data_IF_840489866577
#
_entry.id   IF_840489866577
#
_cell.length_a   1.000
_cell.length_b   1.000
_cell.length_c   1.000
_cell.angle_alpha   90.00
_cell.angle_beta   90.00
_cell.angle_gamma   90.00
#
_symmetry.space_group_name_H-M   'P 1'
#
loop_
_entity.id
_entity.type
_entity.pdbx_description
1 polymer ?
#
# COMPACT_ATOMS: atom_id res chain seq x y z
N UNK A 1 -0.70 -9.33 6.96
CA UNK A 1 -0.57 -8.55 6.59
C UNK A 1 -0.61 -7.75 5.71
N UNK A 2 -0.89 -6.80 4.98
CA UNK A 2 -0.69 -6.27 4.02
C UNK A 2 0.20 -5.21 3.53
N UNK A 3 1.07 -4.93 2.40
CA UNK A 3 1.96 -3.97 2.39
C UNK A 3 1.18 -2.95 1.10
N UNK A 4 0.48 -2.00 0.91
CA UNK A 4 -0.02 -1.24 -0.19
C UNK A 4 0.85 -0.21 -0.87
N UNK A 5 1.46 0.04 -1.99
CA UNK A 5 2.33 1.16 -2.63
C UNK A 5 1.37 1.75 -3.60
N UNK A 6 2.10 2.12 -4.01
CA UNK A 6 1.05 4.00 -4.75
C UNK A 6 1.59 3.16 -6.50
N UNK A 7 3.02 3.23 -7.01
CA UNK A 7 3.27 2.81 -8.39
C UNK A 7 4.37 1.18 -8.15
N UNK A 8 4.10 0.80 -9.28
CA UNK A 8 4.37 -0.38 -9.44
C UNK A 8 6.23 -0.62 -9.37
N UNK A 9 6.89 0.54 -9.75
CA UNK A 9 8.61 0.20 -9.09
C UNK A 9 8.75 0.33 -7.87
N UNK A 10 7.36 0.47 -6.84
CA UNK A 10 7.86 0.41 -5.87
C UNK A 10 7.66 -0.99 -5.10
N UNK A 11 6.77 -1.93 -5.86
CA UNK A 11 6.27 -3.22 -5.57
C UNK A 11 7.44 -4.25 -5.72
N UNK A 12 8.19 -3.72 -6.92
CA UNK A 12 9.35 -4.71 -7.43
C UNK A 12 10.54 -4.48 -5.67
N UNK A 13 10.99 -3.57 -6.03
CA UNK A 13 11.94 -2.97 -4.19
C UNK A 13 11.10 -3.87 -2.76
N UNK A 14 9.88 -3.46 -2.97
CA UNK A 14 9.67 -3.84 -1.66
C UNK A 14 9.55 -6.05 -2.05
N UNK A 15 9.05 -5.92 -2.82
CA UNK A 15 8.94 -7.39 -2.86
C UNK A 15 10.53 -8.55 -3.10
N UNK A 16 11.63 -7.67 -3.56
CA UNK A 16 13.26 -8.07 -3.55
C UNK A 16 13.68 -7.65 -2.30
N UNK A 17 12.94 -6.96 -1.44
CA UNK A 17 13.87 -6.05 -0.09
C UNK A 17 12.95 -7.33 1.18
N UNK A 18 11.86 -7.97 0.93
CA UNK A 18 11.46 -8.88 2.13
C UNK A 18 11.89 -10.08 1.79
N UNK A 19 12.21 -10.70 -0.06
CA UNK A 19 11.96 -11.52 0.16
C UNK A 19 14.13 -12.18 0.41
N UNK A 20 14.76 -10.93 0.50
CA UNK A 20 16.50 -10.88 0.43
C UNK A 20 16.08 -11.49 2.30
N UNK A 21 15.35 -11.02 3.24
CA UNK A 21 15.21 -11.18 4.31
C UNK A 21 14.53 -12.29 4.97
N UNK A 22 13.88 -13.26 3.86
CA UNK A 22 13.30 -14.02 4.07
C UNK A 22 11.92 -14.22 4.39
N UNK A 23 11.41 -13.20 4.04
CA UNK A 23 9.92 -12.89 4.33
C UNK A 23 9.12 -13.52 3.25
N UNK A 24 8.07 -14.37 3.38
CA UNK A 24 7.36 -15.03 2.51
C UNK A 24 6.23 -13.43 2.15
N UNK A 25 6.01 -13.40 0.52
CA UNK A 25 5.53 -12.74 -0.20
C UNK A 25 4.24 -13.38 -0.51
N UNK A 26 3.40 -12.88 -0.73
CA UNK A 26 2.26 -12.77 -2.06
C UNK A 26 1.93 -11.69 -2.94
N UNK A 27 2.41 -11.33 -3.70
CA UNK A 27 2.44 -10.13 -4.69
C UNK A 27 1.23 -10.34 -5.41
N UNK A 28 0.30 -9.87 -5.11
CA UNK A 28 -1.50 -9.46 -5.78
C UNK A 28 -1.22 -8.48 -6.84
N UNK A 29 -1.31 -8.89 -8.28
CA UNK A 29 -1.19 -7.54 -8.98
C UNK A 29 -2.89 -7.74 -10.00
N UNK A 30 -3.11 -6.85 -11.15
CA UNK A 30 -4.32 -6.08 -11.48
C UNK A 30 -4.67 -7.66 -12.18
N UNK A 31 -3.71 -8.64 -12.65
CA UNK A 31 -4.23 -9.92 -12.84
C UNK A 31 -5.10 -10.75 -12.39
N UNK A 32 -5.70 -11.90 -12.82
CA UNK A 32 -6.77 -12.81 -12.35
C UNK A 32 -6.81 -13.29 -10.91
N UNK A 33 -5.66 -12.89 -10.13
CA UNK A 33 -5.28 -13.94 -8.97
C UNK A 33 -5.56 -12.91 -7.68
N UNK A 34 -5.85 -11.41 -8.00
CA UNK A 34 -5.53 -10.25 -6.75
C UNK A 34 -6.31 -10.50 -5.58
N UNK A 35 -7.75 -11.25 -6.44
CA UNK A 35 -8.91 -11.21 -5.12
C UNK A 35 -8.76 -13.33 -5.01
N UNK A 36 -7.90 -13.50 -4.94
CA UNK A 36 -7.37 -15.26 -4.84
C UNK A 36 -6.51 -15.64 -3.61
N UNK A 37 -6.23 -14.51 -3.76
CA UNK A 37 -4.91 -14.74 -2.57
C UNK A 37 -5.82 -15.67 -1.15
N UNK A 38 -4.58 -16.48 -0.45
CA UNK A 38 -4.58 -17.24 0.86
C UNK A 38 -4.87 -16.26 2.11
N UNK A 39 -6.08 -15.53 2.78
CA UNK A 39 -5.75 -15.17 3.60
C UNK A 39 -5.19 -16.39 4.85
N UNK A 40 -5.21 -17.18 5.12
CA UNK A 40 -4.58 -18.13 5.83
C UNK A 40 -3.16 -18.08 5.84
N UNK A 41 -2.42 -17.82 4.29
CA UNK A 41 -0.80 -18.40 4.33
C UNK A 41 -0.57 -17.03 5.44
N UNK A 42 0.58 -16.93 5.71
CA UNK A 42 1.22 -16.27 6.80
C UNK A 42 2.97 -15.86 5.42
N UNK A 43 2.09 -14.69 4.79
CA UNK A 43 3.01 -14.19 3.74
C UNK A 43 2.32 -12.67 4.33
N UNK A 44 3.36 -11.96 3.80
CA UNK A 44 2.84 -10.33 3.60
C UNK A 44 2.01 -10.33 1.96
N UNK A 45 1.00 -9.82 1.95
CA UNK A 45 0.30 -9.26 0.65
C UNK A 45 1.02 -7.83 0.19
N UNK A 46 1.36 -8.16 -0.84
CA UNK A 46 1.97 -7.00 -1.42
C UNK A 46 1.10 -6.51 -2.91
N UNK A 47 0.26 -5.49 -2.70
CA UNK A 47 -0.16 -5.01 -3.66
C UNK A 47 -0.48 -3.48 -3.68
N UNK A 48 -0.60 -3.00 -4.86
CA UNK A 48 -1.24 -1.56 -5.02
C UNK A 48 -2.52 -1.17 -4.59
N UNK A 49 -2.07 0.36 -3.72
CA UNK A 49 -3.36 1.05 -3.57
C UNK A 49 -4.59 0.32 -4.20
N UNK A 50 -4.90 0.91 -5.50
CA UNK A 50 -5.66 0.31 -7.14
C UNK A 50 -6.28 -0.83 -6.11
N UNK A 51 -5.10 -2.24 -5.93
CA UNK A 51 -5.83 -3.56 -6.44
C UNK A 51 -6.78 -3.37 -5.04
N UNK A 52 -6.26 -2.55 -4.06
CA UNK A 52 -6.69 -3.05 -2.83
C UNK A 52 -8.40 -2.68 -2.71
N UNK A 53 -8.55 -2.34 -3.22
CA UNK A 53 -10.00 -1.72 -3.50
C UNK A 53 -11.54 -2.53 -2.86
N UNK A 54 -11.90 -2.72 -2.46
CA UNK A 54 -12.53 -3.90 -1.90
C UNK A 54 -12.22 -5.22 -0.77
N UNK A 55 -10.70 -5.23 -0.86
CA UNK A 55 -10.39 -6.03 0.10
C UNK A 55 -9.93 -5.31 1.56
N UNK A 56 -10.04 -6.41 2.38
CA UNK A 56 -9.47 -5.66 4.39
C UNK A 56 -8.11 -6.84 4.65
N UNK A 57 -7.93 -6.01 5.33
CA UNK A 57 -6.61 -6.60 6.00
C UNK A 57 -6.67 -6.12 7.58
N UNK A 58 -6.17 -7.31 8.54
CA UNK A 58 -6.08 -6.50 10.15
C UNK A 58 -5.12 -5.98 10.39
N UNK A 59 -3.67 -5.92 9.35
CA UNK A 59 -2.74 -4.63 9.64
C UNK A 59 -2.11 -4.18 8.03
N UNK A 60 -2.49 -3.21 7.79
CA UNK A 60 -1.93 -2.67 6.96
C UNK A 60 -0.82 -1.64 6.95
N UNK A 61 0.37 -1.82 5.94
CA UNK A 61 1.23 -1.06 6.06
C UNK A 61 0.71 0.05 4.58
N UNK A 62 1.39 1.32 4.71
CA UNK A 62 1.15 2.08 3.02
C UNK A 62 2.59 2.69 3.06
N UNK A 63 3.49 1.91 1.89
CA UNK A 63 5.25 2.62 1.84
C UNK A 63 4.41 3.66 0.99
N UNK A 64 5.58 4.58 1.19
CA UNK A 64 5.80 5.54 -0.04
C UNK A 64 4.89 6.61 -0.11
N UNK A 65 3.86 7.39 1.13
CA UNK A 65 3.17 8.54 0.91
C UNK A 65 3.98 9.83 0.80
N UNK A 66 5.22 9.58 0.73
CA UNK A 66 6.32 10.91 0.25
C UNK A 66 6.59 10.87 -1.41
N UNK A 67 5.73 9.95 -2.13
CA UNK A 67 5.46 9.88 -3.42
C UNK A 67 4.33 10.73 -4.40
N UNK A 68 3.46 10.80 -3.20
CA UNK A 68 2.16 11.55 -3.72
C UNK A 68 1.56 13.06 -2.76
N UNK A 69 1.04 13.47 -3.61
CA UNK A 69 0.11 13.16 -4.92
C UNK A 69 0.92 12.78 -5.92
N UNK A 70 0.73 11.86 -6.71
CA UNK A 70 1.07 11.43 -8.01
C UNK A 70 1.01 12.80 -9.29
N UNK A 71 1.76 13.09 -9.87
CA UNK A 71 2.35 14.36 -10.47
C UNK A 71 1.05 14.41 -12.11
N UNK A 72 1.15 13.11 -12.39
CA UNK A 72 0.23 12.59 -13.56
C UNK A 72 -1.14 12.67 -13.26
N UNK A 73 -1.61 12.65 -11.67
CA UNK A 73 -2.79 12.53 -11.68
C UNK A 73 -3.86 13.58 -11.24
N UNK A 74 -4.89 13.99 -10.70
CA UNK A 74 -5.40 15.01 -10.06
C UNK A 74 -5.09 14.60 -8.30
N UNK A 75 -5.23 16.03 -7.55
CA UNK A 75 -4.78 15.63 -6.05
C UNK A 75 -6.14 14.77 -5.47
N UNK A 76 -7.26 15.25 -6.23
CA UNK A 76 -8.53 14.40 -4.99
C UNK A 76 -8.59 13.38 -5.74
N UNK A 77 -7.92 12.76 -6.86
CA UNK A 77 -8.10 11.29 -7.19
C UNK A 77 -7.30 10.65 -6.65
N UNK A 78 -6.05 11.37 -6.02
CA UNK A 78 -4.57 10.97 -5.33
C UNK A 78 -5.44 10.81 -3.51
N UNK A 79 -6.35 11.59 -3.57
CA UNK A 79 -6.48 11.71 -2.05
C UNK A 79 -7.59 10.73 -1.63
N UNK A 80 -8.52 10.74 -2.82
CA UNK A 80 -9.32 9.64 -2.50
C UNK A 80 -8.77 7.98 -2.58
N UNK A 81 -8.15 8.30 -3.94
CA UNK A 81 -7.46 6.57 -3.32
C UNK A 81 -6.53 6.14 -2.36
N UNK A 82 -5.81 7.51 -1.65
CA UNK A 82 -5.07 7.29 0.10
C UNK A 82 -5.89 6.91 0.70
N UNK A 83 -7.26 7.33 0.32
CA UNK A 83 -8.34 7.40 1.90
C UNK A 83 -8.54 5.97 1.27
N UNK A 84 -9.37 5.52 0.93
CA UNK A 84 -9.45 3.97 0.54
C UNK A 84 -8.35 2.91 0.89
N UNK A 85 -7.25 2.92 1.01
CA UNK A 85 -6.10 2.54 0.70
C UNK A 85 -6.21 2.40 2.29
N UNK A 86 -6.29 3.89 3.41
CA UNK A 86 -6.20 3.62 4.78
C UNK A 86 -7.29 3.10 5.02
N UNK A 87 -8.34 3.21 4.69
CA UNK A 87 -9.92 2.10 5.22
C UNK A 87 -9.81 0.90 4.95
N UNK A 88 -8.63 0.35 4.34
CA UNK A 88 -8.88 -1.32 4.26
C UNK A 88 -8.00 -2.10 5.35
N UNK A 89 -7.41 -1.36 6.71
CA UNK A 89 -7.10 -1.71 7.54
C UNK A 89 -8.43 -1.49 8.64
N UNK A 90 -8.38 -2.92 9.56
CA UNK A 90 -9.50 -3.08 9.73
C UNK A 90 -9.17 -3.23 11.44
N UNK A 91 -7.58 -2.96 11.72
CA UNK A 91 -7.00 -3.16 13.44
C UNK A 91 -6.18 -2.51 13.48
N UNK A 92 -4.84 -2.71 12.70
CA UNK A 92 -3.77 -1.27 12.82
C UNK A 92 -3.39 -0.86 11.52
N UNK A 93 -2.64 0.28 11.63
CA UNK A 93 -2.63 0.93 9.92
C UNK A 93 -1.50 1.74 9.92
N UNK A 94 -0.60 1.93 9.58
CA UNK A 94 1.48 2.29 9.46
C UNK A 94 1.09 2.85 8.27
N UNK A 95 1.80 4.43 8.03
CA UNK A 95 2.24 5.01 7.18
C UNK A 95 3.50 4.96 7.05
N UNK A 96 4.33 4.94 5.61
CA UNK A 96 5.87 5.42 6.03
C UNK A 96 6.10 6.14 4.83
N UNK A 97 7.10 7.10 4.95
CA UNK A 97 7.47 8.23 4.07
C UNK A 97 8.82 8.35 4.07
N UNK A 98 10.00 8.81 2.97
CA UNK A 98 11.45 8.82 3.08
C UNK A 98 11.46 10.00 2.62
N UNK A 99 10.61 10.61 2.17
CA UNK A 99 10.42 12.13 2.15
C UNK A 99 9.26 12.69 2.33
N UNK A 100 8.98 14.52 2.45
CA UNK A 100 8.03 15.05 2.37
C UNK A 100 7.26 15.24 1.46
N UNK A 101 5.66 15.58 1.27
CA UNK A 101 5.07 15.75 0.46
C UNK A 101 3.71 16.64 0.94
N UNK A 102 2.83 17.57 -0.10
CA UNK A 102 1.82 17.61 0.29
C UNK A 102 0.88 16.85 1.44
N UNK A 103 0.67 15.74 0.75
CA UNK A 103 -0.07 14.39 1.75
C UNK A 103 0.70 14.20 3.09
N UNK A 104 1.87 13.93 3.35
CA UNK A 104 2.69 14.00 4.22
C UNK A 104 2.82 14.91 5.42
N UNK A 105 2.74 16.11 4.82
CA UNK A 105 2.55 17.36 5.74
C UNK A 105 1.10 17.81 6.22
N UNK A 106 0.30 17.07 5.82
CA UNK A 106 -1.00 17.25 6.01
C UNK A 106 -1.19 16.19 7.12
N UNK A 107 -1.23 14.76 6.72
CA UNK A 107 -1.13 13.71 7.68
C UNK A 107 -0.69 13.96 8.91
N UNK A 108 0.97 14.87 9.22
CA UNK A 108 1.53 15.20 9.97
C UNK A 108 0.60 16.45 11.01
N UNK A 109 -0.15 17.04 10.74
CA UNK A 109 -0.75 17.86 11.00
C UNK A 109 -2.26 17.56 11.52
N UNK A 110 -2.45 16.27 11.25
CA UNK A 110 -3.85 15.20 12.34
C UNK A 110 -3.18 14.54 12.70
N UNK A 111 -2.00 14.19 13.18
CA UNK A 111 -1.75 13.25 13.95
C UNK A 111 -1.18 13.36 15.53
#
# INVERSE_FOLDING_TARGET
MAILYRSDFMGQSLSRALKDVGIPVEWLNADSNSKRYNPAAQSVKLLTMHISKGLEFPVVFIAGVGFMPNRSEAIADEARLLYVAMTRATEYLELSCDRDSAFVKRLERVA
#
